data_IF_939181036888
#
_entry.id   IF_939181036888
#
_cell.length_a   1.000
_cell.length_b   1.000
_cell.length_c   1.000
_cell.angle_alpha   90.00
_cell.angle_beta   90.00
_cell.angle_gamma   90.00
#
_symmetry.space_group_name_H-M   'P 1'
#
loop_
_entity.id
_entity.type
_entity.pdbx_description
1 polymer ?
#
# COMPACT_ATOMS: atom_id res chain seq x y z
N UNK A 1 36.58 -31.25 33.82
CA UNK A 1 37.00 -31.39 31.97
C UNK A 1 35.21 -30.51 31.74
N UNK A 2 35.68 -29.22 31.09
CA UNK A 2 34.00 -28.45 30.71
C UNK A 2 34.90 -27.49 29.37
N UNK A 3 34.43 -27.69 28.09
CA UNK A 3 34.96 -27.38 26.81
C UNK A 3 33.60 -26.82 26.01
N UNK A 4 33.45 -25.77 25.79
CA UNK A 4 33.16 -25.27 25.08
C UNK A 4 31.21 -25.85 24.24
N UNK A 5 30.37 -24.42 24.59
CA UNK A 5 29.52 -24.12 23.98
C UNK A 5 28.65 -22.61 23.42
N UNK A 6 29.74 -22.55 22.62
CA UNK A 6 29.48 -20.25 22.76
C UNK A 6 30.19 -19.97 21.43
N UNK A 7 29.35 -20.73 20.38
CA UNK A 7 29.58 -20.08 19.09
C UNK A 7 28.43 -20.31 18.29
N UNK A 8 27.45 -21.00 18.30
CA UNK A 8 26.22 -20.98 17.55
C UNK A 8 25.07 -20.19 17.39
N UNK A 9 24.84 -19.21 18.69
CA UNK A 9 23.79 -18.27 19.10
C UNK A 9 24.13 -16.90 18.22
N UNK A 10 25.34 -16.63 17.55
CA UNK A 10 25.61 -15.42 16.51
C UNK A 10 25.42 -15.36 15.48
N UNK A 11 25.65 -16.76 15.04
CA UNK A 11 25.76 -16.88 13.45
C UNK A 11 23.97 -17.15 13.23
N UNK A 12 23.10 -17.16 13.88
CA UNK A 12 21.41 -18.13 13.65
C UNK A 12 21.17 -16.68 13.65
N UNK A 13 21.31 -15.06 14.68
CA UNK A 13 20.80 -13.68 14.28
C UNK A 13 21.47 -13.59 12.95
N UNK A 14 22.45 -13.18 12.73
CA UNK A 14 23.01 -13.25 11.03
C UNK A 14 22.39 -13.55 10.02
N UNK A 15 22.29 -14.71 10.39
CA UNK A 15 21.40 -15.37 8.73
C UNK A 15 19.89 -14.84 8.94
N UNK A 16 19.36 -14.98 10.01
CA UNK A 16 17.93 -14.83 9.90
C UNK A 16 17.44 -13.29 9.69
N UNK A 17 18.80 -12.12 9.73
CA UNK A 17 18.51 -10.74 9.16
C UNK A 17 18.98 -10.60 8.05
N UNK A 18 20.02 -11.30 7.63
CA UNK A 18 20.20 -11.65 6.14
C UNK A 18 19.07 -12.19 4.85
N UNK A 19 17.79 -12.79 5.71
CA UNK A 19 16.93 -13.62 5.11
C UNK A 19 15.85 -12.45 4.84
N UNK A 20 15.30 -12.12 6.29
CA UNK A 20 14.64 -11.08 5.50
C UNK A 20 14.64 -9.90 5.32
N UNK A 21 16.11 -9.52 5.02
CA UNK A 21 16.76 -8.55 4.39
C UNK A 21 16.53 -8.91 2.44
N UNK A 22 16.95 -9.74 2.55
CA UNK A 22 16.41 -10.57 1.05
C UNK A 22 14.91 -10.42 0.90
N UNK A 23 13.71 -11.12 1.48
CA UNK A 23 13.19 -11.24 1.48
C UNK A 23 12.07 -9.47 1.28
N UNK A 24 12.44 -8.79 1.94
CA UNK A 24 11.99 -7.49 1.90
C UNK A 24 12.84 -6.75 0.26
N UNK A 25 13.65 -7.24 0.07
CA UNK A 25 14.84 -7.02 -1.09
C UNK A 25 13.34 -7.62 -2.29
N UNK A 26 12.72 -8.63 -1.82
CA UNK A 26 12.75 -9.56 -3.10
C UNK A 26 11.10 -9.01 -3.54
N UNK A 27 10.23 -8.46 -2.22
CA UNK A 27 8.91 -8.30 -2.14
C UNK A 27 8.95 -6.55 -2.72
N UNK A 28 10.23 -6.06 -2.66
CA UNK A 28 10.30 -4.80 -3.43
C UNK A 28 10.44 -4.51 -4.44
N UNK A 29 11.24 -5.86 -5.45
CA UNK A 29 11.82 -6.03 -6.27
C UNK A 29 10.31 -6.30 -7.75
N UNK A 30 9.45 -7.32 -7.01
CA UNK A 30 8.28 -7.62 -7.23
C UNK A 30 7.41 -6.47 -7.50
N UNK A 31 7.13 -5.76 -6.50
CA UNK A 31 6.06 -4.57 -6.52
C UNK A 31 6.54 -3.60 -7.55
N UNK A 32 7.76 -3.70 -7.91
CA UNK A 32 8.49 -2.32 -9.21
C UNK A 32 8.09 -3.58 -10.21
N UNK A 33 7.98 -4.52 -10.32
CA UNK A 33 8.16 -4.71 -11.92
C UNK A 33 6.62 -4.96 -12.04
N UNK A 34 5.64 -5.22 -10.85
CA UNK A 34 4.14 -5.20 -11.03
C UNK A 34 4.03 -3.27 -11.57
N UNK A 35 4.22 -2.67 -10.98
CA UNK A 35 4.26 -1.21 -11.17
C UNK A 35 4.35 -1.09 -13.25
N UNK A 36 5.66 -1.40 -13.05
CA UNK A 36 6.06 -1.41 -14.68
C UNK A 36 5.07 -2.73 -15.86
N UNK A 37 4.68 -3.30 -15.19
CA UNK A 37 3.55 -3.76 -16.27
C UNK A 37 2.50 -3.52 -16.16
N UNK A 38 2.63 -2.64 -15.34
CA UNK A 38 0.76 -1.94 -14.99
C UNK A 38 0.83 -0.56 -16.17
N UNK A 39 2.43 0.20 -15.95
CA UNK A 39 2.76 1.39 -16.42
C UNK A 39 2.28 0.97 -18.39
N UNK A 40 3.11 -0.61 -18.91
CA UNK A 40 2.93 -0.63 -20.10
C UNK A 40 2.01 -1.15 -20.64
N UNK A 41 1.12 -1.57 -19.76
CA UNK A 41 0.01 -1.80 -20.09
C UNK A 41 -1.25 -0.85 -20.50
N UNK A 42 -1.29 0.11 -19.69
CA UNK A 42 -2.02 1.88 -19.59
C UNK A 42 -1.31 2.33 -21.11
N UNK A 43 -0.14 2.31 -21.55
CA UNK A 43 0.67 2.91 -22.51
C UNK A 43 0.10 2.50 -24.03
N UNK A 44 -0.34 0.80 -23.70
CA UNK A 44 -0.42 0.47 -25.07
C UNK A 44 -2.15 0.48 -25.29
N UNK A 45 -2.82 1.05 -24.21
CA UNK A 45 -4.47 1.03 -24.03
C UNK A 45 -5.14 2.33 -23.78
N UNK A 46 -4.16 3.09 -23.50
CA UNK A 46 -4.68 4.97 -23.26
C UNK A 46 -4.81 5.61 -24.32
N UNK A 47 -4.34 5.21 -25.87
CA UNK A 47 -4.79 5.48 -27.21
C UNK A 47 -6.47 5.22 -27.14
N UNK A 48 -6.64 4.52 -26.84
CA UNK A 48 -8.19 3.23 -27.52
C UNK A 48 -9.02 4.56 -27.01
N UNK A 49 -9.03 4.99 -24.86
CA UNK A 49 -10.13 5.60 -24.51
C UNK A 49 -10.82 6.75 -25.51
N UNK A 50 -12.05 7.23 -25.21
CA UNK A 50 -12.30 7.67 -26.24
C UNK A 50 -12.44 8.87 -26.09
N UNK A 51 -12.79 9.95 -24.51
CA UNK A 51 -12.55 10.96 -24.57
C UNK A 51 -11.07 11.57 -24.40
N UNK A 52 -11.01 12.67 -25.40
CA UNK A 52 -9.69 13.51 -25.37
C UNK A 52 -9.24 13.92 -23.57
N UNK A 53 -10.47 13.97 -23.48
CA UNK A 53 -9.94 14.76 -21.93
C UNK A 53 -10.00 13.49 -20.41
N UNK A 54 -10.01 12.64 -21.07
CA UNK A 54 -9.65 11.31 -20.00
C UNK A 54 -8.49 10.53 -20.29
N UNK A 55 -7.68 10.81 -21.94
CA UNK A 55 -6.44 10.55 -22.28
C UNK A 55 -5.32 11.63 -21.19
N UNK A 56 -5.70 12.91 -21.53
CA UNK A 56 -5.31 13.93 -20.84
C UNK A 56 -4.74 13.08 -19.39
N UNK A 57 -6.02 13.06 -18.38
CA UNK A 57 -5.94 12.19 -17.33
C UNK A 57 -5.37 11.38 -16.71
N UNK A 58 -5.72 10.60 -17.69
CA UNK A 58 -4.81 9.08 -17.48
C UNK A 58 -3.15 9.55 -17.61
N UNK A 59 -2.67 10.52 -18.32
CA UNK A 59 -1.38 11.22 -18.76
C UNK A 59 -1.12 11.29 -17.21
N UNK A 60 -1.73 12.58 -16.64
CA UNK A 60 -1.57 13.00 -15.13
C UNK A 60 -1.22 12.04 -14.26
N UNK A 61 -2.25 11.09 -14.06
CA UNK A 61 -2.01 10.06 -12.76
C UNK A 61 -1.16 9.25 -13.04
N UNK A 62 -1.21 8.82 -14.24
CA UNK A 62 0.56 8.05 -14.84
C UNK A 62 2.04 8.74 -14.45
N UNK A 63 1.96 10.29 -14.54
CA UNK A 63 3.21 11.09 -14.11
C UNK A 63 2.80 11.15 -12.92
N UNK A 64 1.84 11.47 -11.93
CA UNK A 64 1.83 11.35 -10.22
C UNK A 64 2.55 9.89 -9.91
N UNK A 65 2.38 9.08 -10.47
CA UNK A 65 2.09 7.26 -10.24
C UNK A 65 3.74 7.34 -10.04
N UNK A 66 4.59 8.14 -11.27
CA UNK A 66 5.36 7.72 -11.63
C UNK A 66 6.48 8.96 -10.82
N UNK A 67 6.00 9.69 -10.16
CA UNK A 67 6.70 10.65 -9.30
C UNK A 67 6.62 10.15 -7.74
N UNK A 68 6.15 9.04 -7.26
CA UNK A 68 6.06 8.76 -5.94
C UNK A 68 7.45 8.16 -5.53
N UNK A 69 8.14 7.75 -4.51
CA UNK A 69 9.03 7.31 -4.20
C UNK A 69 8.79 6.07 -3.84
N UNK A 70 9.43 4.73 -4.10
CA UNK A 70 9.30 3.38 -4.25
C UNK A 70 10.95 3.31 -3.15
N UNK A 71 11.21 4.05 -2.10
CA UNK A 71 11.96 3.87 -1.08
C UNK A 71 10.85 3.09 -0.08
N UNK A 72 9.89 3.19 0.27
CA UNK A 72 9.01 2.69 1.31
C UNK A 72 8.67 1.80 0.63
N UNK A 73 8.09 0.34 1.52
CA UNK A 73 6.95 -0.42 1.02
C UNK A 73 5.24 0.25 1.10
N UNK A 74 5.71 0.92 1.76
CA UNK A 74 3.77 1.63 1.88
C UNK A 74 3.65 2.04 0.27
N UNK A 75 4.76 3.08 0.37
CA UNK A 75 4.64 3.86 -0.89
C UNK A 75 4.92 3.30 -2.07
N UNK A 76 5.13 2.20 -1.97
CA UNK A 76 5.22 0.92 -3.42
C UNK A 76 3.86 0.27 -2.99
N UNK A 77 3.30 0.39 -2.39
CA UNK A 77 2.03 -0.66 -2.43
C UNK A 77 0.93 0.31 -2.90
N UNK A 78 1.06 1.31 -2.37
CA UNK A 78 -0.18 2.60 -2.66
C UNK A 78 -0.30 2.49 -4.28
N UNK A 79 1.06 2.78 -4.75
CA UNK A 79 1.58 3.34 -6.10
C UNK A 79 0.87 2.23 -7.11
N UNK A 80 1.55 0.87 -6.28
CA UNK A 80 0.34 -0.19 -7.42
C UNK A 80 -0.58 -0.62 -7.01
N UNK A 81 -1.56 -0.18 -6.13
CA UNK A 81 -2.93 -0.23 -6.14
C UNK A 81 -3.76 0.67 -6.93
N UNK A 82 -3.08 1.86 -6.86
CA UNK A 82 -3.66 3.03 -7.62
C UNK A 82 -3.20 2.60 -9.43
N UNK A 83 -2.24 1.90 -9.78
CA UNK A 83 -1.09 1.75 -10.88
C UNK A 83 -2.41 0.38 -11.60
N UNK A 84 -2.52 -0.24 -10.50
CA UNK A 84 -3.67 -1.78 -11.61
C UNK A 84 -4.42 -0.84 -11.80
N UNK A 85 -5.87 -0.08 -10.25
CA UNK A 85 -6.48 0.01 -10.63
C UNK A 85 -7.18 1.09 -11.96
N UNK A 86 -5.77 1.68 -12.18
CA UNK A 86 -6.26 2.69 -13.69
C UNK A 86 -5.63 1.57 -14.76
N UNK A 87 -5.03 0.95 -14.73
CA UNK A 87 -4.50 -0.26 -15.76
C UNK A 87 -6.45 -1.10 -16.08
N UNK A 88 -6.74 -1.36 -14.78
CA UNK A 88 -7.99 -1.98 -15.30
C UNK A 88 -9.38 -1.35 -16.13
N UNK A 89 -9.18 0.15 -15.78
CA UNK A 89 -9.98 1.02 -16.39
C UNK A 89 -9.64 1.38 -17.53
N UNK A 90 -8.78 1.66 -17.70
CA UNK A 90 -7.77 1.85 -19.58
C UNK A 90 -7.86 0.80 -20.14
N UNK A 91 -7.62 -0.25 -19.69
CA UNK A 91 -8.00 -1.42 -20.63
C UNK A 91 -8.96 -1.86 -20.84
N UNK A 92 -10.30 -1.41 -20.65
CA UNK A 92 -11.44 -1.20 -20.56
C UNK A 92 -12.17 -0.47 -21.21
N UNK A 93 -11.33 0.94 -21.63
CA UNK A 93 -11.68 1.73 -22.76
C UNK A 93 -12.63 3.41 -21.82
N UNK A 94 -12.57 2.88 -20.36
CA UNK A 94 -13.39 4.21 -19.59
C UNK A 94 -12.69 4.62 -18.54
N UNK A 95 -12.54 5.63 -17.73
CA UNK A 95 -12.25 6.33 -16.42
C UNK A 95 -13.02 6.47 -15.86
N UNK A 96 -13.18 6.67 -14.20
CA UNK A 96 -13.81 6.58 -13.03
C UNK A 96 -13.42 6.78 -12.22
N UNK A 97 -14.20 7.38 -11.25
CA UNK A 97 -13.49 8.16 -10.14
C UNK A 97 -12.51 6.72 -9.41
N UNK A 98 -11.18 7.29 -8.60
CA UNK A 98 -10.99 8.94 -8.54
C UNK A 98 -10.14 9.61 -9.98
N UNK A 99 -9.81 8.78 -10.87
CA UNK A 99 -9.63 9.43 -11.96
C UNK A 99 -9.67 10.14 -13.15
N UNK A 100 -11.30 10.58 -12.80
CA UNK A 100 -11.81 11.79 -13.69
C UNK A 100 -11.80 12.83 -12.96
N UNK A 101 -10.76 12.87 -11.55
CA UNK A 101 -10.02 14.53 -11.03
C UNK A 101 -8.23 14.20 -11.10
N UNK A 102 -8.00 15.38 -11.09
CA UNK A 102 -6.68 15.61 -11.14
C UNK A 102 -6.29 14.53 -9.97
N UNK A 103 -4.94 14.26 -10.25
CA UNK A 103 -4.14 13.75 -8.64
C UNK A 103 -4.32 14.75 -7.93
N UNK A 104 -4.38 14.58 -6.50
CA UNK A 104 -3.54 15.44 -5.59
C UNK A 104 -2.57 15.99 -5.79
N UNK A 105 -1.86 17.28 -4.82
CA UNK A 105 -0.67 17.55 -4.95
C UNK A 105 0.19 17.30 -3.72
N UNK A 106 -0.47 16.71 -2.91
CA UNK A 106 -0.16 15.72 -1.62
C UNK A 106 0.24 14.68 -1.89
N UNK A 107 0.90 13.84 -0.61
CA UNK A 107 0.89 12.46 -0.18
C UNK A 107 -0.57 11.74 -0.65
N UNK A 108 -0.48 10.39 -1.75
CA UNK A 108 -1.69 9.83 -1.81
C UNK A 108 -1.80 8.87 -0.72
N UNK A 109 -3.38 9.01 -0.28
CA UNK A 109 -3.13 8.36 0.67
C UNK A 109 -4.21 6.78 0.20
N UNK A 110 -4.33 5.51 0.94
CA UNK A 110 -4.60 4.53 0.65
C UNK A 110 -5.76 4.36 -0.15
N UNK A 111 -6.12 3.41 -1.85
CA UNK A 111 -6.64 4.08 -2.66
C UNK A 111 -8.38 3.22 -2.17
N UNK A 112 -8.02 2.13 -1.07
CA UNK A 112 -9.86 2.09 -0.32
C UNK A 112 -10.19 2.85 0.09
N UNK A 113 -9.23 4.23 1.10
CA UNK A 113 -9.82 5.01 1.85
C UNK A 113 -10.40 6.34 0.95
N UNK A 114 -9.65 6.55 -0.34
CA UNK A 114 -9.98 7.30 -1.31
C UNK A 114 -11.17 6.91 -1.54
N UNK A 115 -11.34 5.53 -2.12
CA UNK A 115 -12.50 5.64 -2.92
C UNK A 115 -13.74 5.61 -1.47
N UNK A 116 -13.55 5.08 -0.13
CA UNK A 116 -14.53 5.17 0.58
C UNK A 116 -15.06 6.65 0.87
N UNK A 117 -14.29 7.63 0.84
CA UNK A 117 -14.39 9.13 0.63
C UNK A 117 -15.42 9.55 0.04
N UNK A 118 -15.08 9.16 -1.53
CA UNK A 118 -15.79 9.53 -2.60
C UNK A 118 -17.36 8.89 -2.47
N UNK A 119 -17.35 7.71 -1.87
CA UNK A 119 -18.70 6.70 -1.77
C UNK A 119 -19.59 7.81 -0.77
N UNK A 120 -19.06 8.11 0.28
CA UNK A 120 -19.52 9.03 1.31
C UNK A 120 -20.10 10.21 0.96
N UNK A 121 -19.76 10.70 0.13
CA UNK A 121 -20.29 12.17 -0.47
C UNK A 121 -21.02 11.92 -1.60
N UNK A 122 -21.17 10.97 -2.04
CA UNK A 122 -22.52 9.96 -2.86
C UNK A 122 -23.76 9.17 -2.52
N UNK A 123 -23.31 8.98 -0.93
CA UNK A 123 -24.68 8.42 -0.11
C UNK A 123 -24.35 8.83 1.02
N UNK A 124 -25.54 9.76 1.40
CA UNK A 124 -25.32 10.46 2.77
C UNK A 124 -25.66 9.70 4.25
N UNK A 125 -25.99 8.54 3.96
CA UNK A 125 -25.96 7.64 5.13
C UNK A 125 -24.90 6.65 4.98
N UNK A 126 -23.70 6.88 4.41
CA UNK A 126 -22.54 5.99 4.63
C UNK A 126 -21.57 6.67 5.43
N UNK A 127 -20.93 6.34 6.39
CA UNK A 127 -20.41 6.62 7.21
C UNK A 127 -19.03 7.59 6.47
N UNK A 128 -18.29 8.98 7.04
CA UNK A 128 -16.80 9.21 6.08
C UNK A 128 -16.24 7.89 6.35
N UNK A 129 -15.29 7.58 5.51
CA UNK A 129 -14.13 6.99 5.48
C UNK A 129 -13.09 7.13 6.59
N UNK A 130 -13.06 7.02 7.35
CA UNK A 130 -11.89 7.28 8.28
C UNK A 130 -11.00 6.64 7.89
N UNK A 131 -9.72 7.14 8.16
CA UNK A 131 -8.50 6.18 7.97
C UNK A 131 -8.53 4.88 8.17
N UNK A 132 -8.26 4.03 7.34
CA UNK A 132 -8.32 2.85 7.24
C UNK A 132 -7.63 1.73 8.40
N UNK A 133 -6.21 2.70 9.13
CA UNK A 133 -5.94 2.29 9.98
C UNK A 133 -6.23 2.69 11.39
N UNK A 134 -6.27 1.86 12.51
CA UNK A 134 -6.52 2.37 13.97
C UNK A 134 -6.07 3.40 14.13
N UNK A 135 -6.69 4.08 15.16
CA UNK A 135 -6.11 5.63 15.59
C UNK A 135 -5.05 5.17 16.70
N UNK A 136 -4.40 4.65 16.82
CA UNK A 136 -3.50 4.10 17.78
C UNK A 136 -2.38 3.19 17.27
N UNK A 137 -1.51 2.93 16.71
CA UNK A 137 -0.80 1.75 16.62
C UNK A 137 0.37 1.79 17.74
N UNK A 138 0.28 0.71 18.24
CA UNK A 138 1.91 0.75 19.19
C UNK A 138 2.51 -0.77 18.55
N UNK A 139 3.88 -1.02 18.05
CA UNK A 139 4.50 -2.17 17.81
C UNK A 139 5.57 -2.26 18.76
N UNK A 140 5.59 -3.02 19.83
CA UNK A 140 6.77 -3.25 20.50
C UNK A 140 8.38 -3.13 19.75
N UNK A 141 9.17 -2.89 20.24
CA UNK A 141 10.43 -2.72 19.22
C UNK A 141 11.19 -4.15 18.89
N UNK A 142 10.93 -5.52 19.10
CA UNK A 142 10.75 -6.80 18.70
C UNK A 142 9.48 -6.96 17.62
N UNK A 143 8.64 -6.59 17.70
CA UNK A 143 7.30 -6.80 17.02
C UNK A 143 6.06 -7.94 16.93
N UNK A 144 6.53 -8.38 18.75
CA UNK A 144 5.87 -9.19 18.97
C UNK A 144 4.27 -8.59 19.34
N UNK A 145 4.53 -7.61 20.29
CA UNK A 145 2.99 -7.17 20.17
C UNK A 145 2.81 -6.10 19.26
N UNK A 146 1.19 -6.07 19.15
CA UNK A 146 0.58 -5.09 18.17
C UNK A 146 -0.42 -4.63 19.00
N UNK A 147 -0.55 -3.44 19.22
CA UNK A 147 -2.02 -3.00 20.08
C UNK A 147 -2.38 -1.51 18.86
N UNK A 148 -3.61 -2.30 18.93
CA UNK A 148 -4.38 -0.99 17.73
C UNK A 148 -5.57 -0.82 18.33
N UNK A 149 -6.03 0.71 18.91
CA UNK A 149 -7.15 1.02 19.08
C UNK A 149 -8.13 1.73 18.39
N UNK A 150 -9.47 1.63 17.74
CA UNK A 150 -10.31 2.33 17.33
C UNK A 150 -11.22 2.97 17.85
N UNK A 151 -11.60 4.30 18.32
CA UNK A 151 -13.22 4.79 18.67
C UNK A 151 -14.53 4.56 18.17
N UNK A 152 -15.24 3.74 18.72
CA UNK A 152 -16.34 3.20 18.13
C UNK A 152 -17.97 4.19 18.60
N UNK A 153 -18.86 4.21 18.64
CA UNK A 153 -19.88 4.68 19.44
C UNK A 153 -19.90 4.14 20.50
N UNK A 154 -20.28 5.20 21.88
CA UNK A 154 -20.46 4.27 23.05
C UNK A 154 -18.77 3.89 23.54
N UNK A 155 -17.59 3.83 22.66
CA UNK A 155 -16.56 2.70 23.78
C UNK A 155 -15.41 2.71 22.77
N UNK A 156 -14.67 1.96 22.36
CA UNK A 156 -13.22 1.32 21.83
C UNK A 156 -13.03 0.13 21.90
N UNK A 157 -12.87 -0.21 20.54
CA UNK A 157 -12.38 -1.33 20.13
C UNK A 157 -10.85 -1.32 20.21
N UNK A 158 -10.47 -2.42 21.18
CA UNK A 158 -9.26 -2.37 21.13
C UNK A 158 -8.70 -3.98 20.55
N UNK A 159 -7.72 -4.36 19.87
CA UNK A 159 -7.17 -4.81 19.23
C UNK A 159 -5.62 -5.48 19.62
N UNK A 160 -5.10 -6.67 20.71
CA UNK A 160 -3.79 -6.63 20.94
C UNK A 160 -3.54 -8.35 19.88
N UNK A 161 -2.58 -8.36 19.63
CA UNK A 161 -2.08 -9.13 19.34
C UNK A 161 -0.66 -9.26 19.97
N UNK A 162 -0.60 -10.65 19.89
CA UNK A 162 0.73 -10.99 21.18
C UNK A 162 1.50 -12.82 20.18
N UNK A 163 2.43 -12.68 19.65
CA UNK A 163 3.03 -13.79 18.97
C UNK A 163 4.15 -14.14 19.53
N UNK A 164 4.26 -15.30 20.29
CA UNK A 164 5.24 -15.84 20.93
C UNK A 164 6.59 -15.86 19.99
N UNK A 165 6.49 -16.05 18.43
CA UNK A 165 7.70 -16.12 18.06
C UNK A 165 6.95 -14.56 17.06
N UNK A 166 7.67 -13.36 17.35
CA UNK A 166 7.27 -12.15 16.77
C UNK A 166 7.22 -12.17 14.75
N UNK A 167 6.64 -11.51 14.79
CA UNK A 167 6.54 -11.38 12.72
C UNK A 167 7.68 -11.17 12.26
N UNK A 168 8.35 -12.37 11.92
CA UNK A 168 9.33 -12.51 10.98
C UNK A 168 9.45 -11.44 9.61
#
# INVERSE_FOLDING_TARGET
MILNRHTSRWQLSRARFKISSVQVKIMGTRDHQEFKNALRDIAQHAHKLDSPFDRVRCAEWVRKLTSLPDDNLEAAKIRNEYAQFLRIQVCNGFLHMPFLTKPPVNHLISLSERLGDLMSKQIPDLPKAGPIAPIIHHRSPDGRAYVAAKQIPGGVLCYLAVSPDGLA
#
